data_IF_307548237307
#
_entry.id   IF_307548237307
#
_cell.length_a   1.000
_cell.length_b   1.000
_cell.length_c   1.000
_cell.angle_alpha   90.00
_cell.angle_beta   90.00
_cell.angle_gamma   90.00
#
_symmetry.space_group_name_H-M   'P 1'
#
loop_
_entity.id
_entity.type
_entity.pdbx_description
1 polymer ?
#
# COMPACT_ATOMS: atom_id res chain seq x y z
N UNK A 1 -19.94 7.08 -11.03
CA UNK A 1 -19.24 7.80 -10.68
C UNK A 1 -18.55 8.33 -11.96
N UNK A 2 -18.01 8.24 -12.85
CA UNK A 2 -17.53 9.03 -14.01
C UNK A 2 -18.55 9.72 -15.02
N UNK A 3 -19.80 9.05 -14.97
CA UNK A 3 -20.90 9.92 -15.57
C UNK A 3 -21.67 11.15 -14.82
N UNK A 4 -21.40 11.30 -13.21
CA UNK A 4 -21.15 12.48 -12.52
C UNK A 4 -20.01 13.10 -12.43
N UNK A 5 -19.03 13.53 -13.91
CA UNK A 5 -17.96 14.34 -13.82
C UNK A 5 -16.37 13.69 -12.60
N UNK A 6 -16.53 12.39 -12.22
CA UNK A 6 -15.33 12.35 -11.46
C UNK A 6 -14.76 11.48 -12.60
N UNK A 7 -12.82 11.63 -12.44
CA UNK A 7 -11.85 11.53 -13.70
C UNK A 7 -10.89 10.93 -12.53
N UNK A 8 -10.54 10.98 -11.96
CA UNK A 8 -9.81 10.62 -10.92
C UNK A 8 -10.51 9.43 -10.16
N UNK A 9 -10.23 8.31 -10.21
CA UNK A 9 -10.77 7.38 -9.22
C UNK A 9 -10.11 5.97 -8.92
N UNK A 10 -9.36 5.86 -7.48
CA UNK A 10 -9.05 4.81 -7.05
C UNK A 10 -9.32 4.10 -6.27
N UNK A 11 -9.44 2.69 -6.53
CA UNK A 11 -10.22 1.42 -6.35
C UNK A 11 -9.24 0.83 -5.33
N UNK A 12 -9.77 0.71 -4.36
CA UNK A 12 -8.94 -0.61 -3.23
C UNK A 12 -9.56 -2.48 -3.72
N UNK A 13 -8.42 -2.56 -3.82
CA UNK A 13 -8.61 -3.84 -4.62
C UNK A 13 -9.00 -4.54 -2.88
N UNK A 14 -9.62 -6.34 -2.59
CA UNK A 14 -9.84 -7.18 -1.60
C UNK A 14 -8.09 -7.10 -0.90
N UNK A 15 -8.04 -7.22 0.17
CA UNK A 15 -7.07 -7.25 0.87
C UNK A 15 -6.38 -8.84 1.40
N UNK A 16 -5.60 -9.33 1.28
CA UNK A 16 -5.10 -11.11 1.61
C UNK A 16 -5.86 -11.21 3.20
N UNK A 17 -7.27 -11.79 2.29
CA UNK A 17 -8.21 -12.14 4.16
C UNK A 17 -7.56 -13.01 4.69
N UNK A 18 -6.94 -14.16 3.63
CA UNK A 18 -6.18 -15.27 4.72
C UNK A 18 -5.10 -15.13 6.34
N UNK A 19 -4.65 -14.11 6.14
CA UNK A 19 -3.70 -13.41 6.76
C UNK A 19 -4.52 -12.42 7.95
N UNK A 20 -5.74 -12.29 8.01
CA UNK A 20 -6.58 -12.10 9.02
C UNK A 20 -6.65 -12.30 10.07
N UNK A 21 -6.52 -11.98 11.34
CA UNK A 21 -6.21 -12.74 12.57
C UNK A 21 -7.43 -13.74 12.65
N UNK A 22 -8.46 -13.32 12.22
CA UNK A 22 -9.53 -14.54 12.68
C UNK A 22 -10.12 -14.96 11.98
N UNK A 23 -9.44 -15.23 10.73
CA UNK A 23 -9.05 -15.92 9.70
C UNK A 23 -8.11 -17.17 9.61
N UNK A 24 -6.82 -16.68 10.24
CA UNK A 24 -5.96 -17.24 10.32
C UNK A 24 -5.88 -18.02 11.77
N UNK A 25 -6.75 -17.67 12.62
CA UNK A 25 -7.29 -18.67 13.93
C UNK A 25 -7.96 -19.69 13.56
N UNK A 26 -8.50 -19.90 12.13
CA UNK A 26 -9.51 -21.37 12.25
C UNK A 26 -8.27 -22.22 11.27
N UNK A 27 -6.87 -22.40 10.88
CA UNK A 27 -5.88 -22.76 10.42
C UNK A 27 -5.37 -23.18 9.01
N UNK A 28 -4.77 -23.59 8.64
CA UNK A 28 -4.06 -23.15 7.13
C UNK A 28 -5.30 -23.53 6.18
N UNK A 29 -6.08 -23.85 6.26
CA UNK A 29 -7.52 -24.41 5.39
C UNK A 29 -8.33 -23.14 4.91
N UNK A 30 -8.24 -22.34 6.62
CA UNK A 30 -9.31 -21.58 6.13
C UNK A 30 -8.03 -20.05 5.87
N UNK A 31 -6.56 -20.22 5.79
CA UNK A 31 -6.03 -19.40 5.34
C UNK A 31 -5.98 -19.15 4.53
N UNK A 32 -5.70 -20.37 3.55
CA UNK A 32 -5.38 -21.07 2.12
C UNK A 32 -7.07 -20.34 0.95
N UNK A 33 -8.28 -20.52 1.69
CA UNK A 33 -9.26 -20.53 1.27
C UNK A 33 -9.90 -18.87 1.30
N UNK A 34 -9.38 -18.38 2.21
CA UNK A 34 -9.34 -16.88 2.61
C UNK A 34 -8.22 -16.22 1.42
N UNK A 35 -7.13 -16.08 1.13
CA UNK A 35 -6.23 -16.29 0.25
C UNK A 35 -6.84 -15.95 -1.05
N UNK A 36 -7.40 -17.66 -1.28
CA UNK A 36 -7.86 -17.89 -2.65
C UNK A 36 -9.34 -17.01 -3.07
N UNK A 37 -9.59 -16.94 -2.54
CA UNK A 37 -11.20 -15.76 -2.49
C UNK A 37 -10.95 -13.90 -2.80
N UNK A 38 -9.77 -13.80 -2.23
CA UNK A 38 -9.44 -12.19 -2.22
C UNK A 38 -8.62 -12.37 -3.73
N UNK A 39 -7.81 -13.40 -4.02
CA UNK A 39 -7.51 -13.28 -5.63
C UNK A 39 -8.63 -13.36 -6.91
N UNK A 40 -9.38 -14.37 -6.39
CA UNK A 40 -10.49 -14.62 -7.43
C UNK A 40 -11.21 -13.08 -7.49
N UNK A 41 -11.40 -12.66 -5.87
CA UNK A 41 -12.52 -11.35 -6.77
C UNK A 41 -11.05 -9.83 -6.94
N UNK A 42 -9.61 -9.93 -6.76
CA UNK A 42 -8.97 -8.90 -7.50
C UNK A 42 -8.81 -9.58 -8.80
N UNK A 43 -8.76 -10.55 -9.31
CA UNK A 43 -9.36 -10.79 -10.63
C UNK A 43 -10.38 -10.50 -11.54
N UNK A 44 -11.47 -10.90 -10.88
CA UNK A 44 -12.66 -10.08 -11.22
C UNK A 44 -12.89 -8.64 -11.37
N UNK A 45 -12.11 -8.07 -10.25
CA UNK A 45 -12.16 -6.45 -10.29
C UNK A 45 -11.52 -5.97 -11.51
N UNK A 46 -9.90 -6.35 -11.79
CA UNK A 46 -9.28 -6.08 -12.67
C UNK A 46 -9.77 -6.21 -14.21
N UNK A 47 -10.54 -7.46 -14.01
CA UNK A 47 -10.98 -7.63 -15.47
C UNK A 47 -12.57 -6.68 -15.41
N UNK A 48 -13.04 -6.57 -14.97
CA UNK A 48 -14.04 -5.49 -14.80
C UNK A 48 -13.66 -4.20 -15.06
N UNK A 49 -12.67 -3.81 -14.55
CA UNK A 49 -12.27 -2.55 -14.74
C UNK A 49 -11.05 -2.33 -16.09
N UNK A 50 -11.03 -3.26 -16.44
CA UNK A 50 -9.48 -2.71 -17.68
C UNK A 50 -10.00 -2.19 -18.84
N UNK A 51 -11.63 -1.60 -19.13
CA UNK A 51 -11.80 -0.82 -19.91
C UNK A 51 -11.94 0.65 -18.96
N UNK A 52 -11.71 0.74 -18.51
CA UNK A 52 -12.21 2.17 -17.64
C UNK A 52 -10.72 3.06 -17.34
N UNK A 53 -11.30 4.02 -18.22
CA UNK A 53 -10.28 5.05 -17.99
C UNK A 53 -10.54 5.79 -17.22
N UNK A 54 -9.43 6.35 -16.38
CA UNK A 54 -9.54 7.32 -15.31
C UNK A 54 -9.51 6.67 -13.86
N UNK A 55 -9.33 4.89 -13.90
CA UNK A 55 -10.15 4.13 -12.78
C UNK A 55 -8.46 3.85 -12.36
N UNK A 56 -8.06 3.91 -11.06
CA UNK A 56 -6.69 3.10 -10.91
C UNK A 56 -6.96 2.00 -9.55
N UNK A 57 -6.59 0.88 -10.06
CA UNK A 57 -6.77 -0.17 -8.97
C UNK A 57 -5.26 0.13 -7.39
N UNK A 58 -5.49 0.13 -6.40
CA UNK A 58 -4.99 0.25 -5.48
C UNK A 58 -4.73 -1.11 -4.70
N UNK A 59 -3.97 -1.54 -5.25
CA UNK A 59 -2.94 -3.49 -5.01
C UNK A 59 -2.72 -3.13 -3.06
N UNK A 60 -3.92 -3.17 -2.36
CA UNK A 60 -4.23 -3.35 -0.65
C UNK A 60 -3.88 -4.62 -0.45
N UNK A 61 -4.23 -5.80 -1.38
CA UNK A 61 -3.66 -7.42 -0.94
C UNK A 61 -2.20 -7.34 -1.10
N UNK A 62 -1.36 -6.85 -2.19
CA UNK A 62 0.34 -6.93 -2.53
C UNK A 62 0.52 -6.17 -0.79
N UNK A 63 0.37 -5.01 -0.35
CA UNK A 63 0.34 -4.58 0.78
C UNK A 63 0.88 -4.92 1.96
N UNK A 64 -1.13 -5.39 2.47
CA UNK A 64 -1.38 -6.59 3.91
C UNK A 64 -0.26 -7.47 3.42
N UNK A 65 -0.04 -8.15 2.33
CA UNK A 65 0.77 -9.24 2.27
C UNK A 65 2.25 -9.36 2.51
N UNK A 66 2.69 -7.81 1.99
CA UNK A 66 3.92 -7.25 2.37
C UNK A 66 4.61 -7.25 3.70
N UNK A 67 2.82 -6.54 4.30
CA UNK A 67 3.18 -5.62 6.04
C UNK A 67 3.29 -6.88 6.90
N UNK A 68 2.49 -8.26 6.39
CA UNK A 68 2.44 -9.22 7.16
C UNK A 68 3.69 -9.85 7.19
N UNK A 69 4.30 -10.26 6.18
CA UNK A 69 5.57 -10.94 6.21
C UNK A 69 6.80 -10.05 6.93
N UNK A 70 6.84 -8.76 7.10
CA UNK A 70 7.56 -8.08 7.43
C UNK A 70 7.31 -6.64 8.24
N UNK A 71 6.88 -7.01 9.38
CA UNK A 71 6.16 -5.91 9.69
C UNK A 71 7.45 -4.88 10.72
N UNK A 72 8.05 -5.20 10.61
CA UNK A 72 9.19 -4.32 11.10
C UNK A 72 9.77 -3.52 10.14
N UNK A 73 9.88 -3.57 8.94
CA UNK A 73 10.14 -2.67 7.45
C UNK A 73 8.76 -1.28 8.00
N UNK A 74 7.92 -1.62 8.18
CA UNK A 74 6.51 -0.79 8.83
C UNK A 74 6.19 0.00 9.74
N UNK A 75 7.16 -0.49 10.45
CA UNK A 75 7.40 0.30 12.21
C UNK A 75 6.73 -1.02 13.03
N UNK A 76 6.21 -2.16 12.74
CA UNK A 76 5.21 -2.84 13.24
C UNK A 76 6.18 -3.54 14.08
N UNK A 77 5.73 -4.29 15.55
CA UNK A 77 6.22 -5.41 15.77
C UNK A 77 5.35 -6.57 15.32
N UNK A 78 4.10 -6.67 15.08
CA UNK A 78 3.13 -8.07 14.91
C UNK A 78 2.31 -7.12 13.82
N UNK A 79 1.80 -8.20 12.84
CA UNK A 79 1.13 -7.93 11.98
C UNK A 79 0.16 -9.13 11.68
N UNK A 80 0.20 -10.11 12.53
CA UNK A 80 -0.20 -11.33 12.74
C UNK A 80 -1.35 -11.49 13.72
N UNK A 81 -1.53 -10.85 15.16
CA UNK A 81 -2.17 -10.95 15.83
C UNK A 81 -3.15 -9.96 16.00
N UNK A 82 -4.12 -9.78 16.91
CA UNK A 82 -5.11 -8.90 17.56
C UNK A 82 -4.69 -8.42 18.65
N UNK A 83 -4.22 -7.19 18.51
CA UNK A 83 -3.34 -6.47 19.56
C UNK A 83 -4.93 -6.06 20.91
N UNK A 84 -5.94 -5.76 20.50
CA UNK A 84 -6.74 -6.03 21.37
C UNK A 84 -7.62 -7.51 22.36
N UNK A 85 -6.86 -8.60 21.74
CA UNK A 85 -7.07 -9.59 22.46
C UNK A 85 -5.62 -10.16 23.46
N UNK A 86 -4.80 -9.25 23.49
CA UNK A 86 -3.77 -9.91 24.05
C UNK A 86 -4.08 -8.09 24.71
N UNK A 87 -3.61 -8.69 26.44
CA UNK A 87 -3.42 -8.10 27.50
C UNK A 87 -2.09 -7.59 27.92
N UNK A 88 -2.16 -5.79 27.37
CA UNK A 88 -0.64 -4.89 27.98
C UNK A 88 -0.38 -4.75 26.71
N UNK A 89 -0.77 -5.23 25.43
CA UNK A 89 0.01 -4.56 24.17
C UNK A 89 -0.34 -3.80 23.44
N UNK A 90 0.30 -2.59 23.01
CA UNK A 90 0.58 -1.68 22.55
C UNK A 90 0.00 -1.37 21.30
N UNK A 91 -1.23 -0.95 21.04
CA UNK A 91 -1.98 -1.18 19.58
C UNK A 91 -1.29 -0.64 18.31
N UNK A 92 -0.33 0.38 18.79
CA UNK A 92 0.43 1.19 18.29
C UNK A 92 1.71 0.20 17.16
N UNK A 93 1.91 -0.99 17.60
CA UNK A 93 2.65 -1.67 17.36
C UNK A 93 2.55 -2.85 16.52
N UNK A 94 0.79 -3.12 16.47
CA UNK A 94 0.27 -3.66 15.70
C UNK A 94 -0.20 -3.44 14.58
N UNK A 95 -0.78 -4.43 13.43
CA UNK A 95 -1.15 -4.29 12.39
C UNK A 95 -2.87 -3.98 12.46
N UNK A 96 -3.41 -5.21 13.13
CA UNK A 96 -5.00 -5.74 13.78
C UNK A 96 -4.82 -5.23 15.14
N UNK A 97 -6.33 -3.99 15.29
CA UNK A 97 -6.75 -4.26 16.39
C UNK A 97 -7.70 -5.50 17.17
N UNK A 98 -8.47 -5.95 15.97
CA UNK A 98 -9.53 -7.21 16.17
C UNK A 98 -8.76 -8.06 15.51
N UNK A 99 -10.11 -9.14 15.29
CA UNK A 99 -9.31 -10.28 13.96
C UNK A 99 -9.65 -9.66 12.78
N UNK A 100 -9.87 -8.19 12.48
CA UNK A 100 -10.20 -8.06 11.04
C UNK A 100 -9.51 -6.54 10.74
N UNK A 101 -10.10 -5.49 11.94
CA UNK A 101 -9.90 -3.85 11.39
C UNK A 101 -8.21 -3.93 12.11
N UNK A 102 -8.25 -2.63 11.21
CA UNK A 102 -6.53 -2.42 11.45
C UNK A 102 -6.95 -1.46 12.77
N UNK A 103 -5.75 -1.70 13.15
CA UNK A 103 -5.17 -0.43 13.89
C UNK A 103 -5.38 1.32 13.64
N UNK A 104 -4.79 1.82 14.47
CA UNK A 104 -4.38 3.69 14.09
C UNK A 104 -3.16 3.19 13.43
N UNK A 105 -2.52 3.14 13.65
CA UNK A 105 -0.65 2.32 12.99
C UNK A 105 -1.02 1.22 11.50
N UNK A 106 -1.61 0.61 11.57
CA UNK A 106 -2.26 -0.05 10.66
C UNK A 106 -3.12 0.91 9.61
N UNK A 107 -4.30 1.93 9.99
CA UNK A 107 -4.43 2.78 9.10
C UNK A 107 -3.39 3.67 8.62
N UNK A 108 -2.64 4.52 9.03
CA UNK A 108 -1.38 5.34 8.81
C UNK A 108 -0.62 4.59 7.24
N UNK A 109 -0.88 3.32 7.97
CA UNK A 109 0.32 2.48 6.40
C UNK A 109 -0.36 2.45 5.43
N UNK A 110 -1.37 2.25 5.39
CA UNK A 110 -2.48 2.18 4.71
C UNK A 110 -2.79 3.69 3.62
N UNK A 111 -2.82 4.73 4.46
CA UNK A 111 -2.69 5.77 4.02
C UNK A 111 -1.98 6.19 3.33
N UNK A 112 -0.48 6.09 4.03
CA UNK A 112 0.50 6.73 3.22
C UNK A 112 0.89 6.13 2.10
N UNK A 113 0.61 4.57 1.81
CA UNK A 113 0.68 3.86 0.87
C UNK A 113 -0.32 4.43 -0.47
N UNK A 114 -1.85 4.87 0.04
CA UNK A 114 -2.22 4.92 -1.15
C UNK A 114 -1.83 6.40 -1.00
N UNK A 115 -1.78 7.43 -0.20
CA UNK A 115 -1.11 8.25 -0.46
C UNK A 115 -0.03 8.41 -2.03
N UNK A 116 0.97 7.76 -1.88
CA UNK A 116 2.33 7.53 -2.55
C UNK A 116 1.77 6.53 -3.98
N UNK A 117 0.56 6.04 -3.94
CA UNK A 117 -0.19 5.80 -5.21
C UNK A 117 -0.81 6.42 -6.20
N UNK A 118 -1.55 7.80 -4.98
CA UNK A 118 -2.49 8.15 -6.17
C UNK A 118 -1.66 9.57 -6.75
N UNK A 119 -1.05 10.16 -5.49
CA UNK A 119 -0.62 11.64 -5.88
C UNK A 119 0.95 10.98 -6.62
N UNK A 120 0.97 11.98 -7.84
CA UNK A 120 1.96 12.41 -8.85
C UNK A 120 3.06 12.74 -7.52
N UNK A 121 4.34 11.74 -7.92
CA UNK A 121 5.70 12.71 -7.49
C UNK A 121 5.65 13.95 -8.36
N UNK A 122 5.75 14.82 -7.13
CA UNK A 122 6.00 16.31 -7.87
C UNK A 122 7.30 16.35 -8.90
N UNK A 123 7.13 17.26 -9.91
CA UNK A 123 8.04 17.00 -11.27
C UNK A 123 9.49 17.50 -10.27
N UNK A 124 9.53 17.95 -9.49
CA UNK A 124 10.67 18.37 -8.22
C UNK A 124 11.96 17.69 -8.28
N UNK A 125 11.35 16.52 -8.81
CA UNK A 125 12.47 15.58 -8.84
C UNK A 125 13.42 15.65 -10.26
N UNK A 126 12.48 15.94 -11.34
CA UNK A 126 12.74 15.98 -12.75
C UNK A 126 13.69 17.36 -13.11
N UNK A 127 13.38 18.98 -12.05
CA UNK A 127 13.62 19.96 -11.82
C UNK A 127 14.86 20.22 -10.77
N UNK A 128 15.33 19.17 -10.10
CA UNK A 128 16.12 18.82 -9.68
C UNK A 128 17.34 18.07 -10.60
N UNK A 129 16.70 17.65 -11.37
CA UNK A 129 17.97 16.84 -12.27
C UNK A 129 18.36 17.74 -13.78
N UNK A 130 17.24 18.59 -14.17
CA UNK A 130 17.80 19.66 -14.78
C UNK A 130 17.86 20.62 -14.69
N UNK A 131 18.43 20.97 -13.33
CA UNK A 131 18.80 22.41 -12.86
C UNK A 131 20.24 21.84 -12.68
N UNK A 132 20.80 20.73 -12.25
CA UNK A 132 22.28 20.04 -11.69
C UNK A 132 22.74 19.80 -13.04
N UNK A 133 22.12 19.49 -14.55
CA UNK A 133 22.82 19.56 -15.75
C UNK A 133 24.01 20.59 -16.10
N UNK A 134 23.38 21.60 -16.30
CA UNK A 134 23.68 22.69 -16.65
C UNK A 134 24.38 23.28 -15.63
N UNK A 135 24.60 23.21 -14.63
CA UNK A 135 25.22 23.54 -13.55
C UNK A 135 26.81 22.81 -13.56
N UNK A 136 26.90 21.58 -13.46
CA UNK A 136 27.90 20.57 -13.91
C UNK A 136 28.67 20.78 -15.02
N UNK A 137 27.54 21.11 -16.08
CA UNK A 137 28.92 21.65 -17.34
C UNK A 137 29.24 22.94 -17.22
N UNK A 138 28.30 23.83 -16.34
CA UNK A 138 29.34 25.47 -16.32
C UNK A 138 30.28 25.99 -15.84
N UNK A 139 30.35 24.65 -14.51
CA UNK A 139 31.66 24.36 -13.49
C UNK A 139 32.87 23.58 -14.88
N UNK A 140 32.79 22.31 -15.12
CA UNK A 140 33.31 21.98 -16.31
C UNK A 140 33.83 22.80 -17.15
N UNK A 141 33.25 24.05 -17.75
CA UNK A 141 33.83 24.80 -19.18
C UNK A 141 34.53 26.19 -18.24
N UNK A 142 34.49 26.35 -17.15
CA UNK A 142 35.58 27.35 -16.17
C UNK A 142 36.67 26.68 -16.15
N UNK A 143 36.71 24.98 -15.69
CA UNK A 143 38.35 24.43 -15.19
C UNK A 143 38.63 24.38 -16.65
N UNK A 144 38.46 24.23 -17.53
CA UNK A 144 39.53 24.19 -19.46
C UNK A 144 39.59 25.81 -19.40
N UNK A 145 39.59 26.76 -19.16
CA UNK A 145 39.86 28.02 -19.78
C UNK A 145 41.37 28.77 -18.68
N UNK A 146 41.94 27.89 -18.05
CA UNK A 146 43.05 28.03 -16.79
C UNK A 146 44.59 27.49 -17.47
#
# INVERSE_FOLDING_TARGET
MQGKGAVNIAVWDVPNMGLAPAIAANGPAAVYLGTTLAQSMNSALTNRLASETGVQIFDLYSLVTAVNANPAAYGLINASDASGAIPGADPSQYLCWDGIHPTAAGHAILAQSMYAAVVPEPSSCLLVIAGLVPAVAAVRRRSIRC
#
